data_IF_048656158787
#
_entry.id   IF_048656158787
#
_cell.length_a   1.000
_cell.length_b   1.000
_cell.length_c   1.000
_cell.angle_alpha   90.00
_cell.angle_beta   90.00
_cell.angle_gamma   90.00
#
_symmetry.space_group_name_H-M   'P 1'
#
loop_
_entity.id
_entity.type
_entity.pdbx_description
1 polymer ?
#
# COMPACT_ATOMS: atom_id res chain seq x y z
N UNK A 1 13.14 -5.08 -2.91
CA UNK A 1 13.46 -4.83 -1.63
C UNK A 1 12.60 -4.50 -0.56
N UNK A 2 12.17 -4.83 0.75
CA UNK A 2 11.47 -4.36 1.88
C UNK A 2 12.39 -2.69 2.69
N UNK A 3 12.09 -1.99 3.18
CA UNK A 3 13.26 -0.97 3.58
C UNK A 3 12.59 -0.57 5.03
N UNK A 4 12.90 -1.02 5.78
CA UNK A 4 12.25 -0.73 6.87
C UNK A 4 12.54 0.60 7.71
N UNK A 5 12.11 1.82 8.68
CA UNK A 5 11.95 2.58 8.79
C UNK A 5 12.37 3.13 9.92
N UNK A 6 13.13 1.83 10.77
CA UNK A 6 13.29 2.38 12.11
C UNK A 6 14.60 3.70 12.08
N UNK A 7 15.32 3.20 10.70
CA UNK A 7 16.58 4.32 10.51
C UNK A 7 16.45 4.73 9.20
N UNK A 8 17.27 5.74 9.07
CA UNK A 8 17.06 6.73 7.73
C UNK A 8 17.29 5.42 6.56
N UNK A 9 16.63 5.50 5.72
CA UNK A 9 16.29 4.83 4.22
C UNK A 9 17.59 5.13 3.27
N UNK A 10 18.30 4.84 3.62
CA UNK A 10 19.70 5.46 2.87
C UNK A 10 20.04 4.19 2.09
N UNK A 11 19.99 4.40 1.05
CA UNK A 11 20.80 3.48 -0.32
C UNK A 11 21.64 4.10 -0.82
N UNK A 12 22.62 2.69 -1.89
CA UNK A 12 23.49 2.73 -2.78
C UNK A 12 23.00 3.32 -4.04
N UNK A 13 23.07 4.50 -4.63
CA UNK A 13 22.61 4.75 -6.08
C UNK A 13 24.41 4.71 -6.72
N UNK A 14 24.16 4.63 -7.71
CA UNK A 14 24.92 4.52 -9.57
C UNK A 14 24.50 6.11 -10.34
N UNK A 15 25.51 6.47 -10.31
CA UNK A 15 25.02 7.91 -11.06
C UNK A 15 26.41 8.62 -11.73
N UNK A 16 26.36 8.88 -12.61
CA UNK A 16 27.43 9.37 -13.54
C UNK A 16 28.63 8.60 -13.72
N UNK A 17 28.39 6.98 -13.50
CA UNK A 17 29.79 6.37 -12.69
C UNK A 17 30.14 6.05 -11.68
N UNK A 18 29.58 6.52 -10.95
CA UNK A 18 29.98 6.84 -9.16
C UNK A 18 29.00 6.24 -8.50
N UNK A 19 29.37 5.63 -7.12
CA UNK A 19 28.75 5.35 -6.03
C UNK A 19 28.19 6.18 -5.36
N UNK A 20 27.12 6.13 -4.85
CA UNK A 20 26.65 7.39 -3.86
C UNK A 20 25.82 7.07 -2.64
N UNK A 21 25.75 7.44 -1.67
CA UNK A 21 25.17 6.98 -0.73
C UNK A 21 23.82 8.11 -1.04
N UNK A 22 22.18 7.92 -0.91
CA UNK A 22 21.28 8.86 -0.88
C UNK A 22 19.98 8.03 -0.25
N UNK A 23 19.51 9.34 0.50
CA UNK A 23 18.09 9.17 1.20
C UNK A 23 17.15 8.71 0.28
N UNK A 24 16.19 7.84 0.56
CA UNK A 24 14.77 7.93 0.06
C UNK A 24 13.94 8.50 0.68
N UNK A 25 13.59 10.09 0.05
CA UNK A 25 12.49 11.03 0.51
C UNK A 25 11.54 10.99 -0.23
N UNK A 26 9.65 10.33 0.11
CA UNK A 26 9.32 10.92 -0.46
C UNK A 26 8.10 11.88 -0.03
N UNK A 27 8.98 13.07 0.98
CA UNK A 27 8.54 14.03 0.88
C UNK A 27 9.19 15.41 0.13
N UNK A 28 10.00 14.64 -0.94
CA UNK A 28 10.47 15.23 -1.95
C UNK A 28 10.03 15.61 -3.11
N UNK A 29 9.63 16.17 -3.89
CA UNK A 29 9.30 16.61 -5.50
C UNK A 29 10.58 15.95 -6.37
N UNK A 30 11.80 16.47 -6.14
CA UNK A 30 12.79 16.53 -7.01
C UNK A 30 13.82 15.63 -6.29
N UNK A 31 14.59 14.75 -6.99
CA UNK A 31 16.08 14.20 -6.82
C UNK A 31 17.13 15.61 -6.81
N UNK A 32 17.71 15.45 -5.90
CA UNK A 32 18.90 16.64 -5.45
C UNK A 32 20.03 16.15 -4.73
N UNK A 33 21.12 16.00 -5.76
CA UNK A 33 22.73 15.69 -5.33
C UNK A 33 23.44 16.50 -4.92
N UNK A 34 24.45 15.83 -3.91
CA UNK A 34 25.52 17.01 -3.81
C UNK A 34 26.21 17.58 -4.50
N UNK A 35 27.21 18.18 -4.68
CA UNK A 35 28.04 18.90 -6.13
C UNK A 35 28.81 17.40 -6.61
N UNK A 36 28.90 17.40 -7.99
CA UNK A 36 29.15 16.15 -8.61
C UNK A 36 29.23 16.66 -10.27
N UNK A 37 30.50 16.46 -11.21
CA UNK A 37 29.96 16.15 -12.41
C UNK A 37 29.19 15.31 -12.92
N UNK A 38 28.27 15.91 -13.75
CA UNK A 38 27.61 14.99 -14.68
C UNK A 38 27.79 15.41 -16.33
N UNK A 39 27.50 14.73 -17.32
CA UNK A 39 27.33 14.98 -18.52
C UNK A 39 26.10 15.66 -19.21
N UNK A 40 26.48 16.38 -19.97
CA UNK A 40 25.38 17.08 -20.93
C UNK A 40 25.44 18.33 -20.67
N UNK A 41 24.24 19.12 -20.61
CA UNK A 41 23.47 20.08 -20.72
C UNK A 41 22.56 20.59 -19.22
N UNK A 42 22.67 21.20 -18.56
CA UNK A 42 22.23 21.94 -17.51
C UNK A 42 22.03 23.09 -17.40
N UNK A 43 20.44 23.90 -17.04
CA UNK A 43 19.91 24.92 -16.48
C UNK A 43 20.33 25.16 -15.06
N UNK A 44 20.04 26.37 -14.51
CA UNK A 44 20.19 26.78 -13.19
C UNK A 44 18.52 26.45 -12.64
N UNK A 45 18.78 26.44 -11.60
CA UNK A 45 17.27 26.27 -10.80
C UNK A 45 17.34 26.88 -9.49
N UNK A 46 16.33 27.36 -9.24
CA UNK A 46 16.24 27.61 -7.55
C UNK A 46 15.16 26.97 -6.88
N UNK A 47 15.30 26.15 -5.59
CA UNK A 47 14.61 25.15 -5.32
C UNK A 47 14.40 25.51 -3.45
N UNK A 48 13.64 25.58 -2.96
CA UNK A 48 13.41 25.45 -2.09
C UNK A 48 12.56 24.45 -1.00
N UNK A 49 13.15 24.42 0.21
CA UNK A 49 12.92 23.99 1.08
C UNK A 49 12.39 24.49 2.86
N UNK A 50 12.48 23.84 4.00
CA UNK A 50 12.77 23.51 5.62
C UNK A 50 13.88 25.32 5.43
N UNK A 51 15.12 25.26 4.95
CA UNK A 51 16.35 25.91 5.25
C UNK A 51 16.04 27.09 4.05
N UNK A 52 15.33 27.33 3.54
CA UNK A 52 15.25 28.39 2.24
C UNK A 52 15.95 27.44 1.26
N UNK A 53 15.77 28.53 0.05
CA UNK A 53 16.24 28.13 -0.83
C UNK A 53 17.57 27.94 -1.45
N UNK A 54 18.00 27.15 -2.22
CA UNK A 54 18.82 26.74 -2.59
C UNK A 54 19.24 26.99 -4.32
N UNK A 55 20.51 27.15 -4.86
CA UNK A 55 20.64 27.13 -6.43
C UNK A 55 21.25 26.22 -6.75
N UNK A 56 20.36 25.44 -8.03
CA UNK A 56 21.06 24.03 -8.30
C UNK A 56 21.03 23.88 -9.94
N UNK A 57 21.64 23.42 -10.28
CA UNK A 57 21.75 22.90 -11.80
C UNK A 57 21.08 21.78 -12.41
N UNK A 58 19.91 22.14 -12.95
CA UNK A 58 19.08 20.94 -13.39
C UNK A 58 19.79 19.93 -15.03
N UNK A 59 20.10 18.37 -14.41
CA UNK A 59 20.35 17.83 -15.59
C UNK A 59 19.30 17.08 -16.14
N UNK A 60 18.47 16.95 -17.14
CA UNK A 60 17.42 16.20 -17.72
C UNK A 60 17.96 14.85 -17.88
N UNK A 61 16.96 13.68 -17.84
CA UNK A 61 17.37 12.23 -18.32
C UNK A 61 18.46 11.71 -18.01
N UNK A 62 18.91 11.68 -16.70
CA UNK A 62 20.51 11.31 -16.16
C UNK A 62 19.47 9.77 -15.72
N UNK A 63 20.83 8.80 -16.18
CA UNK A 63 20.54 7.43 -15.99
C UNK A 63 21.05 7.69 -14.17
N UNK A 64 20.33 7.08 -13.24
CA UNK A 64 19.89 6.53 -12.12
C UNK A 64 20.50 5.00 -12.03
N UNK A 65 21.05 4.38 -11.04
CA UNK A 65 20.66 3.11 -10.63
C UNK A 65 20.22 2.69 -9.00
N UNK A 66 19.43 2.25 -8.91
CA UNK A 66 18.62 2.57 -7.21
C UNK A 66 18.38 0.93 -7.01
N UNK A 67 19.17 0.55 -6.01
CA UNK A 67 18.80 -1.16 -5.67
C UNK A 67 18.94 -2.19 -6.66
N UNK A 68 19.67 -1.74 -7.86
CA UNK A 68 19.19 -2.67 -8.89
C UNK A 68 18.98 -2.38 -9.73
N UNK A 69 17.56 -1.66 -9.60
CA UNK A 69 16.93 -1.12 -10.92
C UNK A 69 17.08 0.35 -11.32
N UNK A 70 16.56 0.77 -12.45
CA UNK A 70 17.31 1.54 -13.40
C UNK A 70 16.20 2.39 -13.20
N UNK A 71 16.63 3.78 -13.57
CA UNK A 71 15.29 5.05 -13.39
C UNK A 71 16.20 6.06 -14.38
N UNK A 72 15.53 6.83 -15.43
CA UNK A 72 16.22 8.14 -16.36
C UNK A 72 15.37 9.27 -15.40
N UNK A 73 15.73 10.18 -15.17
CA UNK A 73 15.08 11.66 -14.84
C UNK A 73 16.01 12.51 -15.17
N UNK A 74 15.28 13.63 -14.42
CA UNK A 74 16.00 14.92 -13.78
C UNK A 74 16.89 14.73 -12.46
N UNK A 75 17.88 14.96 -12.55
CA UNK A 75 18.80 15.44 -11.44
C UNK A 75 19.21 16.95 -10.86
N UNK A 76 18.95 16.95 -9.74
CA UNK A 76 19.35 18.62 -9.54
C UNK A 76 20.98 18.68 -9.12
N UNK A 77 21.69 19.09 -8.92
CA UNK A 77 22.60 18.72 -8.33
C UNK A 77 22.92 20.20 -7.75
N UNK A 78 23.25 20.53 -6.52
CA UNK A 78 23.87 21.60 -5.46
C UNK A 78 24.09 21.28 -4.20
N UNK A 79 24.16 22.11 -3.29
CA UNK A 79 24.80 22.61 -1.55
C UNK A 79 23.54 21.66 -1.10
N UNK A 80 23.25 20.63 -1.37
CA UNK A 80 22.28 19.69 -0.43
C UNK A 80 23.29 19.39 0.64
N UNK A 81 22.61 19.14 1.40
CA UNK A 81 23.37 18.64 2.80
C UNK A 81 23.44 17.15 3.59
N UNK A 82 22.58 16.64 2.22
CA UNK A 82 22.24 15.00 1.90
C UNK A 82 21.99 14.49 0.48
N UNK A 83 22.29 13.83 -0.42
CA UNK A 83 22.18 13.29 -1.29
C UNK A 83 20.59 12.63 -1.58
N UNK A 84 19.45 13.34 -1.95
CA UNK A 84 17.97 13.35 -1.85
C UNK A 84 17.31 12.33 -3.27
N UNK A 85 16.68 11.37 -3.11
CA UNK A 85 15.97 10.50 -4.03
C UNK A 85 14.32 11.04 -3.91
N UNK A 86 14.00 12.16 -4.61
CA UNK A 86 12.46 12.50 -4.87
C UNK A 86 11.54 11.33 -5.57
N UNK A 87 10.22 11.31 -5.59
CA UNK A 87 9.14 11.27 -5.93
C UNK A 87 9.21 10.69 -7.77
N UNK A 88 10.22 12.14 -8.57
CA UNK A 88 10.04 12.01 -9.81
C UNK A 88 10.96 10.33 -10.22
N UNK A 89 12.11 10.37 -9.35
CA UNK A 89 12.16 8.99 -9.81
C UNK A 89 12.44 7.89 -8.39
N UNK A 90 11.28 7.90 -7.34
CA UNK A 90 10.68 7.09 -6.64
C UNK A 90 9.60 6.61 -7.47
N UNK A 91 8.88 7.36 -8.27
CA UNK A 91 7.61 6.39 -9.20
C UNK A 91 8.15 5.79 -10.26
N UNK A 92 9.45 5.69 -10.80
CA UNK A 92 9.48 5.06 -12.38
C UNK A 92 10.12 3.72 -11.31
N UNK A 93 10.92 3.60 -10.16
CA UNK A 93 11.53 2.64 -9.26
C UNK A 93 10.14 1.52 -8.77
N UNK A 94 8.56 2.29 -8.92
CA UNK A 94 7.72 1.40 -8.37
C UNK A 94 7.57 1.18 -7.24
N UNK A 95 8.24 2.64 -6.09
CA UNK A 95 8.14 2.79 -4.66
C UNK A 95 6.85 3.05 -4.61
N UNK A 96 6.02 2.23 -3.64
CA UNK A 96 4.88 2.72 -2.78
C UNK A 96 4.97 2.99 -1.40
N UNK A 97 3.82 3.66 -0.52
CA UNK A 97 4.03 3.31 0.80
C UNK A 97 2.60 2.75 1.27
N UNK A 98 2.68 1.46 1.96
CA UNK A 98 1.89 0.73 1.90
C UNK A 98 1.71 0.59 3.86
N UNK A 99 0.47 0.57 3.85
CA UNK A 99 -0.24 0.47 5.40
C UNK A 99 -0.87 -0.78 5.75
N UNK A 100 -0.95 -1.22 6.73
CA UNK A 100 -1.49 -2.04 6.93
C UNK A 100 -3.16 -1.76 7.10
N UNK A 101 -4.05 -2.63 6.81
CA UNK A 101 -5.14 -2.71 6.59
C UNK A 101 -5.31 -2.66 8.01
N UNK A 102 -6.06 -1.65 8.81
CA UNK A 102 -6.51 -1.77 10.01
C UNK A 102 -8.25 -2.29 9.89
N UNK A 103 -8.21 -3.16 10.96
CA UNK A 103 -9.89 -3.58 11.22
C UNK A 103 -11.21 -1.99 11.20
N UNK A 104 -11.91 -2.60 10.75
CA UNK A 104 -12.83 -1.58 10.76
C UNK A 104 -13.19 -1.72 12.46
N UNK A 105 -13.29 -0.95 13.36
CA UNK A 105 -13.89 -0.59 14.72
C UNK A 105 -15.25 -0.98 14.75
N UNK A 106 -15.68 -2.14 15.56
CA UNK A 106 -17.29 -2.52 15.72
C UNK A 106 -17.91 -1.90 16.57
N UNK A 107 -18.88 -0.55 15.93
CA UNK A 107 -19.56 -0.02 16.86
C UNK A 107 -20.76 -0.74 17.82
N UNK A 108 -20.41 -0.68 19.35
CA UNK A 108 -21.79 -1.80 19.93
C UNK A 108 -23.22 -1.23 19.78
N UNK A 109 -23.81 -1.95 19.11
CA UNK A 109 -25.07 -2.26 18.84
C UNK A 109 -26.03 -2.35 20.36
N UNK A 110 -26.75 -1.33 20.54
CA UNK A 110 -27.52 -1.14 21.58
C UNK A 110 -29.12 -1.69 21.09
N UNK A 111 -29.37 -2.55 21.63
CA UNK A 111 -30.69 -3.28 21.49
C UNK A 111 -31.80 -2.50 21.82
N UNK A 112 -32.98 -2.33 21.05
CA UNK A 112 -34.13 -1.53 21.72
C UNK A 112 -34.58 -2.14 22.80
N UNK A 113 -34.80 -2.03 23.83
CA UNK A 113 -35.86 -2.56 25.19
C UNK A 113 -37.13 -3.39 24.73
N UNK A 114 -36.98 -4.58 24.81
CA UNK A 114 -38.24 -5.68 24.59
C UNK A 114 -38.05 -6.04 23.21
N UNK A 115 -37.02 -5.76 22.56
CA UNK A 115 -36.44 -6.48 20.85
C UNK A 115 -35.88 -7.38 20.90
N UNK A 116 -36.10 -8.82 20.67
CA UNK A 116 -35.19 -9.87 20.49
C UNK A 116 -34.57 -9.40 19.47
N UNK A 117 -33.32 -10.49 19.38
CA UNK A 117 -32.86 -10.79 17.64
C UNK A 117 -33.22 -11.50 16.90
N UNK A 118 -33.28 -11.89 15.49
CA UNK A 118 -33.84 -12.54 14.44
C UNK A 118 -33.71 -13.85 15.16
N UNK A 119 -34.68 -15.12 15.39
CA UNK A 119 -34.88 -16.40 15.35
C UNK A 119 -35.30 -16.99 13.98
N UNK A 120 -35.00 -17.08 13.34
CA UNK A 120 -35.61 -17.28 11.68
C UNK A 120 -34.42 -18.93 11.75
N UNK A 121 -35.19 -19.82 11.03
CA UNK A 121 -34.44 -21.16 11.11
C UNK A 121 -33.79 -21.43 9.28
N UNK A 122 -32.66 -22.02 9.72
CA UNK A 122 -32.62 -22.36 8.29
C UNK A 122 -32.95 -23.15 7.15
N UNK A 123 -33.24 -22.41 5.91
CA UNK A 123 -34.00 -23.32 5.53
C UNK A 123 -33.04 -24.42 4.23
N UNK A 124 -33.82 -25.28 4.17
CA UNK A 124 -33.30 -26.64 3.86
C UNK A 124 -32.13 -26.00 2.07
N UNK A 125 -31.09 -26.74 1.83
CA UNK A 125 -29.99 -26.08 0.73
C UNK A 125 -29.61 -27.01 -0.04
N UNK A 126 -29.67 -27.41 -1.59
CA UNK A 126 -29.37 -28.08 -2.23
C UNK A 126 -27.49 -28.50 -1.58
N UNK A 127 -26.98 -29.48 -2.13
CA UNK A 127 -25.99 -30.48 -1.60
C UNK A 127 -24.77 -29.65 -2.50
N UNK A 128 -24.89 -28.70 -3.46
CA UNK A 128 -23.95 -28.00 -3.91
C UNK A 128 -23.94 -26.48 -3.84
N UNK A 129 -24.98 -25.99 -2.97
CA UNK A 129 -24.55 -24.82 -1.82
C UNK A 129 -24.29 -25.17 -0.46
N UNK A 130 -24.75 -26.35 -0.36
CA UNK A 130 -23.96 -26.82 1.31
C UNK A 130 -22.19 -26.58 0.92
N UNK A 131 -21.84 -27.07 -0.22
CA UNK A 131 -20.33 -27.60 0.01
C UNK A 131 -19.63 -26.12 -0.04
N UNK A 132 -20.45 -24.85 -1.09
CA UNK A 132 -19.79 -23.37 -1.59
C UNK A 132 -19.93 -22.75 -0.24
N UNK A 133 -20.81 -23.06 0.61
CA UNK A 133 -20.79 -21.86 1.50
C UNK A 133 -19.93 -22.84 2.89
N UNK A 134 -19.79 -24.09 3.04
CA UNK A 134 -19.13 -25.01 3.48
C UNK A 134 -17.40 -24.01 3.38
N UNK A 135 -16.92 -24.28 2.52
CA UNK A 135 -15.86 -23.54 2.04
C UNK A 135 -15.92 -21.93 2.29
N UNK A 136 -16.49 -21.30 2.08
CA UNK A 136 -16.96 -20.02 2.14
C UNK A 136 -16.47 -19.51 3.88
N UNK A 137 -17.53 -20.19 4.20
CA UNK A 137 -17.55 -20.21 5.82
C UNK A 137 -15.94 -20.96 6.67
N UNK A 138 -15.72 -20.93 5.78
CA UNK A 138 -14.18 -21.70 6.29
C UNK A 138 -13.13 -20.83 5.98
N UNK A 139 -12.73 -20.29 4.81
CA UNK A 139 -12.11 -19.00 4.74
C UNK A 139 -12.64 -17.60 5.54
N UNK A 140 -13.71 -17.81 5.53
CA UNK A 140 -13.90 -16.23 6.52
C UNK A 140 -13.61 -16.71 7.80
N UNK A 141 -13.59 -17.89 8.24
CA UNK A 141 -13.20 -18.03 9.57
C UNK A 141 -11.42 -18.11 9.69
N UNK A 142 -11.73 -18.57 8.43
CA UNK A 142 -9.48 -18.41 8.57
C UNK A 142 -8.80 -17.12 8.53
N UNK A 143 -9.32 -15.77 8.20
CA UNK A 143 -9.46 -14.78 7.85
C UNK A 143 -9.70 -13.69 9.19
N UNK A 144 -10.44 -14.70 9.94
CA UNK A 144 -10.64 -13.88 10.96
C UNK A 144 -12.23 -12.79 11.36
N UNK A 145 -12.91 -13.22 9.88
CA UNK A 145 -14.19 -12.13 9.73
C UNK A 145 -15.41 -12.68 10.28
N UNK A 146 -15.51 -14.08 10.75
CA UNK A 146 -16.09 -14.83 11.66
C UNK A 146 -16.09 -15.47 12.31
N UNK A 147 -16.70 -15.88 14.08
CA UNK A 147 -16.06 -16.78 14.28
C UNK A 147 -17.35 -17.88 14.87
N UNK A 148 -17.14 -19.25 15.03
CA UNK A 148 -18.31 -19.86 16.05
C UNK A 148 -18.61 -19.47 17.01
N UNK A 149 -19.89 -19.70 17.16
CA UNK A 149 -20.83 -18.88 18.64
C UNK A 149 -21.91 -20.41 19.22
N UNK A 150 -21.36 -21.64 18.56
CA UNK A 150 -22.16 -22.47 19.60
C UNK A 150 -23.50 -22.64 19.59
N UNK A 151 -24.16 -23.64 19.43
CA UNK A 151 -25.44 -24.29 19.81
C UNK A 151 -26.22 -23.06 20.80
N UNK A 152 -25.89 -23.02 21.80
CA UNK A 152 -26.45 -21.88 22.99
C UNK A 152 -27.17 -20.91 22.72
N UNK A 153 -26.56 -19.86 21.61
CA UNK A 153 -27.12 -19.08 21.08
C UNK A 153 -28.62 -19.09 20.37
N UNK A 154 -29.10 -18.39 20.71
CA UNK A 154 -30.54 -18.69 20.04
C UNK A 154 -30.99 -17.42 19.19
N UNK A 155 -30.69 -16.61 18.66
CA UNK A 155 -30.10 -16.34 17.37
C UNK A 155 -30.03 -16.59 16.25
N UNK A 156 -30.76 -16.36 15.56
CA UNK A 156 -30.62 -16.65 13.65
C UNK A 156 -30.83 -16.59 12.59
N UNK A 157 -30.06 -15.88 11.85
CA UNK A 157 -30.18 -15.93 10.43
C UNK A 157 -29.84 -16.47 9.36
N UNK A 158 -31.30 -17.16 7.73
CA UNK A 158 -30.71 -17.83 6.87
C UNK A 158 -29.78 -17.04 6.13
N UNK A 159 -29.34 -18.33 5.89
CA UNK A 159 -27.85 -17.94 4.83
C UNK A 159 -28.05 -18.64 3.53
N UNK A 160 -28.44 -17.82 2.26
CA UNK A 160 -28.38 -18.13 1.14
C UNK A 160 -26.73 -18.70 0.29
N UNK A 161 -27.16 -18.70 -0.87
CA UNK A 161 -25.74 -19.38 -1.77
C UNK A 161 -26.36 -18.73 -3.06
N UNK A 162 -25.64 -17.69 -3.90
CA UNK A 162 -26.11 -17.21 -5.21
C UNK A 162 -24.74 -17.54 -5.75
N UNK A 163 -25.16 -17.66 -7.12
CA UNK A 163 -23.96 -17.69 -8.05
C UNK A 163 -23.51 -16.13 -8.74
N UNK A 164 -22.54 -15.60 -8.81
CA UNK A 164 -22.38 -14.52 -9.32
C UNK A 164 -22.43 -14.31 -10.57
N UNK A 165 -23.14 -13.52 -11.57
CA UNK A 165 -22.66 -13.29 -12.89
C UNK A 165 -21.86 -13.58 -13.27
N UNK A 166 -21.70 -14.39 -14.62
CA UNK A 166 -20.47 -14.73 -15.29
C UNK A 166 -19.25 -15.34 -14.39
N UNK A 167 -19.69 -16.02 -13.40
CA UNK A 167 -18.79 -16.73 -12.82
C UNK A 167 -19.26 -18.50 -12.26
N UNK A 168 -18.22 -18.86 -12.01
CA UNK A 168 -18.50 -19.91 -10.94
C UNK A 168 -18.70 -20.17 -9.87
N UNK A 169 -17.76 -19.07 -9.50
CA UNK A 169 -17.63 -18.78 -7.91
C UNK A 169 -19.20 -18.57 -7.32
N UNK A 170 -19.13 -18.81 -6.18
CA UNK A 170 -20.89 -18.76 -5.25
C UNK A 170 -20.27 -17.78 -4.22
N UNK A 171 -21.32 -16.98 -4.44
CA UNK A 171 -21.66 -15.81 -3.18
C UNK A 171 -22.38 -16.32 -1.74
N UNK A 172 -22.36 -15.48 -0.98
CA UNK A 172 -22.82 -16.21 0.55
C UNK A 172 -24.04 -14.78 0.90
N UNK A 173 -24.68 -15.30 0.93
CA UNK A 173 -26.09 -13.87 1.38
C UNK A 173 -26.55 -14.05 2.37
N UNK A 174 -26.93 -12.92 3.37
CA UNK A 174 -27.92 -13.01 4.63
C UNK A 174 -28.40 -12.04 4.72
N UNK A 175 -29.74 -12.99 5.13
CA UNK A 175 -30.86 -12.35 5.15
C UNK A 175 -31.06 -11.25 5.81
#
# INVERSE_FOLDING_TARGET
PQITLWQRPLVTIRVGGQLKEALLDTGADDTVLEEMDLPGKWKPKMIGGIGGFIKVRQYDQIPIEICGHKAIGTVLVGPTPVNIIGRNLLTQLGCTLNFPISPIETVPVKLKPGMDGPKVKQRPLTEEKIKALIEICAELEKEGKISKIGPENPYNTPVFAIKKKDSTKWRKLVD
#
